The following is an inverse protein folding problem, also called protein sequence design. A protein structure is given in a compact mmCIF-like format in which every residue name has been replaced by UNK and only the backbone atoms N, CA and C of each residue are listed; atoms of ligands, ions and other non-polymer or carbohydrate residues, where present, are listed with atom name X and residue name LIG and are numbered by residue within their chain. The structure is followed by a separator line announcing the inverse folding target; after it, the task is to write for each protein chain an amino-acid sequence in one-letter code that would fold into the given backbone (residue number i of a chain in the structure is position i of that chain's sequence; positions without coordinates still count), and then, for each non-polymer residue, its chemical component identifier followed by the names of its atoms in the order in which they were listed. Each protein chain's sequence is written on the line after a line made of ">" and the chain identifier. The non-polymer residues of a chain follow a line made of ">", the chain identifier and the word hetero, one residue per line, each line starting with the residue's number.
data_IF_510677528067
#
_entry.id   IF_510677528067
#
_cell.length_a   1.000
_cell.length_b   1.000
_cell.length_c   1.000
_cell.angle_alpha   90.00
_cell.angle_beta   90.00
_cell.angle_gamma   90.00
#
_symmetry.space_group_name_H-M   'P 1'
#
loop_
_entity.id
_entity.type
_entity.pdbx_description
1 polymer ?
#
# COMPACT_ATOMS: atom_id res chain seq x y z
N UNK A 1 -24.04 -41.83 -8.50
CA UNK A 1 -24.79 -41.03 -8.73
C UNK A 1 -24.13 -39.64 -7.77
N UNK A 2 -23.04 -38.89 -7.95
CA UNK A 2 -22.82 -38.09 -7.34
C UNK A 2 -23.35 -36.73 -7.36
N UNK A 3 -23.96 -36.18 -6.12
CA UNK A 3 -24.59 -34.87 -6.01
C UNK A 3 -23.82 -33.70 -6.35
N UNK A 4 -24.49 -32.30 -7.13
CA UNK A 4 -23.87 -31.24 -7.67
C UNK A 4 -22.92 -30.39 -6.62
N UNK A 5 -23.07 -30.76 -4.88
CA UNK A 5 -22.60 -30.40 -4.10
C UNK A 5 -20.68 -30.75 -4.08
N UNK A 6 -20.64 -31.96 -4.46
CA UNK A 6 -19.31 -32.46 -4.39
C UNK A 6 -18.37 -31.57 -5.41
N UNK A 7 -19.16 -32.02 -6.28
CA UNK A 7 -18.40 -30.87 -7.81
C UNK A 7 -18.04 -29.78 -7.68
N UNK A 8 -18.56 -28.80 -6.67
CA UNK A 8 -18.35 -26.78 -6.33
C UNK A 8 -17.17 -27.46 -5.14
N UNK A 9 -17.14 -28.22 -4.32
CA UNK A 9 -16.15 -28.44 -3.65
C UNK A 9 -14.77 -28.67 -3.78
N UNK A 10 -14.56 -29.52 -4.94
CA UNK A 10 -13.40 -29.84 -5.78
C UNK A 10 -12.74 -28.48 -6.27
N UNK A 11 -13.45 -27.98 -6.97
CA UNK A 11 -12.61 -26.83 -7.72
C UNK A 11 -12.50 -25.37 -6.81
N UNK A 12 -12.54 -26.06 -5.73
CA UNK A 12 -12.04 -24.85 -4.84
C UNK A 12 -10.79 -24.91 -3.82
N UNK A 13 -10.09 -25.93 -4.30
CA UNK A 13 -8.72 -26.35 -3.98
C UNK A 13 -7.28 -26.38 -4.69
N UNK A 14 -7.18 -25.79 -5.86
CA UNK A 14 -6.15 -25.91 -6.56
C UNK A 14 -6.50 -24.15 -7.25
N UNK A 15 -6.50 -23.40 -6.95
CA UNK A 15 -5.95 -21.55 -7.04
C UNK A 15 -4.52 -21.89 -6.36
N UNK A 16 -3.56 -22.43 -7.56
CA UNK A 16 -2.25 -22.02 -7.12
C UNK A 16 -2.34 -20.59 -6.49
N UNK A 17 -2.08 -20.43 -5.14
CA UNK A 17 -2.13 -18.82 -4.91
C UNK A 17 -0.66 -18.06 -5.31
N UNK A 18 -0.48 -17.65 -6.60
CA UNK A 18 0.79 -17.37 -6.65
C UNK A 18 1.41 -16.34 -5.31
N UNK A 19 2.95 -17.21 -5.49
CA UNK A 19 3.18 -15.89 -4.16
C UNK A 19 3.49 -14.23 -4.70
N UNK A 20 3.29 -13.71 -3.15
CA UNK A 20 3.79 -12.70 -3.99
C UNK A 20 4.84 -11.83 -4.59
N UNK A 21 4.92 -11.11 -4.94
CA UNK A 21 6.39 -10.77 -5.93
C UNK A 21 7.26 -9.77 -4.84
N UNK A 22 8.20 -9.99 -4.72
CA UNK A 22 9.80 -9.26 -3.91
C UNK A 22 10.31 -8.17 -4.78
N UNK A 23 10.14 -7.46 -5.58
CA UNK A 23 11.09 -6.80 -6.36
C UNK A 23 12.51 -5.66 -5.64
N UNK A 24 13.30 -6.49 -5.67
CA UNK A 24 14.77 -5.48 -4.60
C UNK A 24 15.72 -4.86 -5.58
N UNK A 25 15.46 -4.05 -5.13
CA UNK A 25 16.68 -2.61 -5.64
C UNK A 25 17.42 -2.22 -4.47
N UNK A 26 18.50 -2.50 -5.34
CA UNK A 26 19.82 -2.42 -4.77
C UNK A 26 20.47 -1.02 -4.48
N UNK A 27 21.49 -0.98 -3.49
CA UNK A 27 21.99 0.26 -3.18
C UNK A 27 23.32 0.95 -4.13
N UNK A 28 23.64 2.32 -4.02
CA UNK A 28 24.81 2.59 -5.22
C UNK A 28 26.30 1.38 -4.80
N UNK A 29 26.37 1.38 -5.92
CA UNK A 29 27.81 0.63 -5.95
C UNK A 29 27.48 -1.21 -5.81
N UNK A 30 26.17 -1.32 -5.33
CA UNK A 30 26.00 -2.81 -5.19
C UNK A 30 25.47 -3.72 -6.71
N UNK A 31 25.19 -4.69 -6.51
CA UNK A 31 24.12 -5.12 -7.49
C UNK A 31 23.02 -6.30 -7.42
N UNK A 32 22.34 -7.25 -7.45
CA UNK A 32 20.87 -7.82 -7.39
C UNK A 32 21.73 -9.01 -5.87
N UNK A 33 23.13 -8.98 -6.21
CA UNK A 33 23.78 -9.88 -4.96
C UNK A 33 23.91 -9.63 -3.71
N UNK A 34 23.44 -8.24 -3.54
CA UNK A 34 23.12 -7.80 -2.10
C UNK A 34 22.53 -8.58 -1.39
N UNK A 35 20.93 -8.62 -1.99
CA UNK A 35 20.17 -9.37 -1.41
C UNK A 35 20.15 -11.26 -1.69
N UNK A 36 21.29 -11.51 -1.34
CA UNK A 36 21.29 -12.90 -1.89
C UNK A 36 21.22 -13.79 -0.95
N UNK A 37 21.20 -13.31 0.65
CA UNK A 37 21.13 -14.13 1.71
C UNK A 37 19.26 -13.82 2.36
N UNK A 38 19.07 -12.00 1.93
CA UNK A 38 17.63 -11.95 2.30
C UNK A 38 16.66 -12.88 1.53
N UNK A 39 17.06 -13.41 -0.02
CA UNK A 39 16.22 -14.02 -1.00
C UNK A 39 15.88 -15.31 -0.40
N UNK A 40 17.48 -16.11 0.01
CA UNK A 40 17.41 -17.72 0.81
C UNK A 40 16.36 -17.38 1.90
N UNK A 41 16.27 -16.53 2.94
CA UNK A 41 15.07 -16.82 3.57
C UNK A 41 13.38 -16.48 3.74
N UNK A 42 13.77 -15.63 2.18
CA UNK A 42 11.95 -15.21 1.95
C UNK A 42 11.67 -16.23 0.73
N UNK A 43 12.53 -16.79 0.06
CA UNK A 43 12.21 -17.56 -1.27
C UNK A 43 11.37 -18.98 -0.87
N UNK A 44 10.87 -19.16 0.21
CA UNK A 44 9.81 -20.51 -0.12
C UNK A 44 8.12 -19.53 0.90
N UNK A 45 8.34 -18.45 0.81
CA UNK A 45 7.00 -17.26 1.10
C UNK A 45 6.67 -16.34 0.21
N UNK A 46 7.79 -15.87 -0.58
CA UNK A 46 7.68 -14.77 -1.68
C UNK A 46 8.12 -15.76 -3.47
N UNK A 47 8.30 -15.04 -4.11
CA UNK A 47 8.74 -14.65 -5.11
C UNK A 47 9.64 -13.58 -5.31
N UNK A 48 10.96 -13.49 -4.95
CA UNK A 48 12.25 -12.71 -4.90
C UNK A 48 12.90 -12.14 -6.30
N UNK A 49 12.49 -10.90 -7.07
CA UNK A 49 12.97 -10.59 -8.31
C UNK A 49 14.22 -9.21 -8.13
N UNK A 50 15.26 -9.84 -7.19
CA UNK A 50 16.30 -8.68 -7.05
C UNK A 50 16.87 -8.56 -8.63
N UNK A 51 17.08 -7.17 -8.99
CA UNK A 51 17.36 -6.38 -10.38
C UNK A 51 18.83 -5.44 -9.87
N UNK A 52 19.67 -5.65 -11.24
CA UNK A 52 20.37 -4.73 -11.37
C UNK A 52 19.97 -3.61 -12.06
N UNK A 53 20.16 -2.63 -10.85
CA UNK A 53 19.64 -1.35 -11.76
C UNK A 53 20.94 -0.36 -13.08
N UNK A 54 19.94 -0.44 -14.17
CA UNK A 54 21.16 0.58 -14.90
C UNK A 54 22.58 1.02 -14.34
N UNK A 55 23.62 0.52 -15.16
CA UNK A 55 24.83 0.80 -14.73
C UNK A 55 25.85 -0.17 -13.62
N UNK A 56 24.56 -0.80 -13.04
CA UNK A 56 25.06 -1.57 -11.74
C UNK A 56 25.26 -3.44 -12.47
N UNK A 57 26.18 -4.06 -11.33
CA UNK A 57 25.88 -5.31 -11.30
C UNK A 57 26.54 -6.00 -12.46
N UNK A 58 25.91 -6.24 -13.70
CA UNK A 58 26.40 -6.25 -15.03
C UNK A 58 25.27 -5.76 -16.05
N UNK A 59 24.97 -4.63 -15.93
CA UNK A 59 23.91 -3.99 -16.93
C UNK A 59 24.19 -2.83 -17.05
N UNK A 60 24.32 -2.98 -18.34
CA UNK A 60 24.95 -1.35 -19.19
C UNK A 60 24.10 -0.08 -18.98
N UNK A 61 24.51 1.13 -18.51
CA UNK A 61 23.94 2.30 -18.16
C UNK A 61 22.60 2.56 -19.10
N UNK A 62 23.23 2.68 -20.05
CA UNK A 62 22.34 2.95 -21.54
C UNK A 62 21.84 4.39 -21.15
N UNK A 63 20.66 4.80 -21.57
CA UNK A 63 20.04 6.05 -21.34
C UNK A 63 19.50 6.38 -19.98
N UNK A 64 19.37 5.54 -18.90
CA UNK A 64 19.21 5.77 -17.61
C UNK A 64 20.28 6.36 -16.83
N UNK A 65 20.33 7.65 -17.05
CA UNK A 65 21.59 8.58 -16.24
C UNK A 65 20.75 9.85 -15.34
N UNK A 66 19.13 9.43 -15.21
CA UNK A 66 18.42 10.25 -14.47
C UNK A 66 17.12 9.38 -13.70
N UNK A 67 16.97 10.34 -12.54
CA UNK A 67 15.64 9.55 -11.85
C UNK A 67 14.62 8.74 -12.79
N UNK A 68 14.37 9.54 -13.61
CA UNK A 68 12.53 9.68 -14.12
C UNK A 68 13.24 8.55 -15.21
N UNK A 69 14.41 8.11 -15.87
CA UNK A 69 14.78 6.89 -16.47
C UNK A 69 14.82 5.67 -15.62
N UNK A 70 15.55 6.04 -14.12
CA UNK A 70 15.17 4.74 -13.76
C UNK A 70 13.80 3.93 -13.34
N UNK A 71 13.09 5.15 -12.82
CA UNK A 71 11.63 4.85 -12.43
C UNK A 71 10.97 3.96 -13.94
N UNK A 72 10.90 4.55 -14.78
CA UNK A 72 10.63 4.34 -16.47
C UNK A 72 11.43 2.43 -16.13
N UNK A 73 12.38 2.64 -16.20
CA UNK A 73 13.10 1.06 -16.24
C UNK A 73 12.60 0.30 -15.45
N UNK A 74 12.11 0.64 -14.10
CA UNK A 74 11.86 -0.12 -13.38
C UNK A 74 10.25 -0.61 -13.01
N UNK A 75 9.49 0.40 -13.73
CA UNK A 75 8.05 0.29 -14.01
C UNK A 75 7.92 -0.93 -15.46
N UNK A 76 8.80 -0.69 -16.36
CA UNK A 76 9.00 -1.34 -17.36
C UNK A 76 9.43 -3.16 -16.43
N UNK A 77 10.05 -3.34 -16.00
CA UNK A 77 10.21 -4.63 -15.18
C UNK A 77 8.92 -5.17 -14.58
N UNK A 78 8.58 -4.38 -13.76
CA UNK A 78 7.33 -4.67 -13.41
C UNK A 78 5.96 -4.96 -14.10
N UNK A 79 5.95 -4.06 -15.05
CA UNK A 79 4.88 -4.44 -16.11
C UNK A 79 4.76 -5.51 -17.04
N UNK A 80 6.71 -5.77 -17.31
CA UNK A 80 7.08 -6.72 -17.95
C UNK A 80 6.64 -8.22 -17.30
N UNK A 81 6.35 -8.39 -16.00
CA UNK A 81 6.02 -9.55 -15.41
C UNK A 81 4.66 -9.48 -14.50
N UNK A 82 3.65 -8.17 -15.34
CA UNK A 82 2.50 -8.29 -14.67
C UNK A 82 1.91 -9.08 -13.55
N UNK A 83 2.49 -8.59 -12.37
CA UNK A 83 2.67 -9.35 -11.07
C UNK A 83 1.08 -8.44 -10.05
N UNK A 84 -0.02 -9.40 -9.90
CA UNK A 84 -1.17 -9.20 -9.32
C UNK A 84 -1.23 -8.68 -7.74
N UNK A 85 -0.01 -9.30 -7.42
CA UNK A 85 0.40 -9.20 -5.68
C UNK A 85 1.86 -8.81 -5.69
N UNK A 86 2.06 -7.57 -5.24
CA UNK A 86 3.67 -7.66 -5.13
C UNK A 86 3.95 -6.15 -4.33
N UNK A 87 5.38 -6.75 -4.36
CA UNK A 87 6.00 -5.51 -2.73
C UNK A 87 7.34 -4.92 -3.85
N UNK A 88 7.20 -3.25 -3.88
CA UNK A 88 9.24 -2.35 -3.80
C UNK A 88 9.75 -2.54 -2.85
N UNK A 89 10.72 -3.07 -2.89
CA UNK A 89 11.79 -2.91 -1.94
C UNK A 89 12.88 -2.33 -2.62
N UNK A 90 12.86 -1.05 -1.87
CA UNK A 90 14.15 -0.46 -2.08
C UNK A 90 15.30 -0.21 -0.75
N UNK A 91 16.90 -0.68 -1.06
CA UNK A 91 17.65 -0.58 -0.29
C UNK A 91 18.97 1.19 -0.78
N UNK A 92 18.90 1.95 -0.15
CA UNK A 92 19.73 3.51 -0.33
C UNK A 92 18.90 4.02 -1.64
N UNK A 93 19.72 4.07 -2.60
CA UNK A 93 19.26 4.78 -3.89
C UNK A 93 18.14 3.79 -4.72
N UNK A 94 17.68 2.47 -4.19
CA UNK A 94 16.68 2.60 -4.56
C UNK A 94 15.73 2.15 -4.06
N UNK A 95 15.52 2.70 -3.29
CA UNK A 95 14.39 3.09 -1.81
C UNK A 95 14.34 4.30 -2.90
N UNK A 96 14.85 5.51 -3.28
CA UNK A 96 14.13 6.78 -4.13
C UNK A 96 13.33 6.14 -5.03
N UNK A 97 13.69 5.23 -5.96
CA UNK A 97 12.77 4.68 -7.10
C UNK A 97 11.69 4.19 -6.72
N UNK A 98 11.98 2.87 -5.76
CA UNK A 98 10.33 2.23 -5.46
C UNK A 98 9.96 3.44 -5.15
N UNK A 99 9.81 4.47 -4.00
CA UNK A 99 9.20 5.72 -3.67
C UNK A 99 8.40 6.01 -4.88
N UNK A 100 9.16 6.38 -5.86
CA UNK A 100 9.06 7.58 -6.99
C UNK A 100 7.59 6.56 -8.11
N UNK A 101 8.33 5.04 -8.16
CA UNK A 101 7.48 3.91 -8.66
C UNK A 101 5.82 4.09 -7.88
N UNK A 102 6.18 4.16 -6.55
CA UNK A 102 4.65 4.01 -5.68
C UNK A 102 4.09 5.49 -5.64
N UNK A 103 4.23 6.39 -6.14
CA UNK A 103 3.81 7.52 -6.39
C UNK A 103 2.80 7.49 -8.24
N UNK A 104 3.62 6.77 -8.68
CA UNK A 104 3.06 6.30 -10.09
C UNK A 104 1.74 5.38 -9.89
N UNK A 105 1.72 4.08 -9.03
CA UNK A 105 1.17 3.68 -8.73
C UNK A 105 -0.68 4.46 -8.18
N UNK A 106 0.07 5.12 -7.28
CA UNK A 106 -0.95 6.49 -6.77
C UNK A 106 -1.82 6.48 -7.69
N UNK A 107 -1.06 7.47 -8.48
CA UNK A 107 -1.91 8.04 -9.77
C UNK A 107 -2.58 7.46 -10.62
N UNK A 108 -2.29 6.03 -11.03
CA UNK A 108 -3.35 4.94 -11.22
C UNK A 108 -2.42 4.77 -13.06
N UNK A 109 -1.11 5.02 -12.87
CA UNK A 109 -0.51 4.13 -14.06
C UNK A 109 -0.36 2.93 -14.37
N UNK A 110 -0.81 2.11 -15.75
CA UNK A 110 -1.35 0.88 -16.06
C UNK A 110 -0.21 0.19 -15.65
N UNK A 111 -0.64 -1.33 -14.99
CA UNK A 111 0.37 -2.12 -14.75
C UNK A 111 0.74 -2.35 -13.29
N UNK A 112 0.64 -1.19 -12.57
CA UNK A 112 0.80 -0.90 -10.91
C UNK A 112 0.07 -1.33 -10.36
N UNK A 113 -1.20 -1.67 -10.39
CA UNK A 113 -2.39 -1.75 -9.35
C UNK A 113 -2.15 -2.73 -8.58
N UNK A 114 -1.76 -3.97 -8.48
CA UNK A 114 -1.29 -4.96 -7.74
C UNK A 114 -0.39 -4.79 -6.72
N UNK A 115 0.44 -2.98 -6.53
CA UNK A 115 1.43 -2.87 -5.27
C UNK A 115 0.85 -2.47 -3.73
N UNK A 116 1.08 -3.61 -3.24
CA UNK A 116 0.25 -3.78 -1.94
C UNK A 116 1.44 -3.56 -0.60
N UNK A 117 2.68 -2.75 -1.25
CA UNK A 117 3.56 -2.56 -0.18
C UNK A 117 5.37 -1.92 -0.72
N UNK A 118 5.34 -0.69 0.20
CA UNK A 118 6.88 -0.47 0.11
C UNK A 118 7.73 -0.94 0.81
N UNK A 119 8.76 -1.18 1.07
CA UNK A 119 10.13 -1.58 1.61
C UNK A 119 11.25 -0.41 1.89
N UNK A 120 11.58 0.08 2.37
CA UNK A 120 12.73 1.36 2.37
C UNK A 120 13.55 0.69 3.38
N UNK A 121 15.08 0.67 3.26
CA UNK A 121 15.96 -0.03 3.76
C UNK A 121 17.19 1.16 3.57
N UNK A 122 17.40 1.86 4.81
CA UNK A 122 18.36 2.85 4.54
C UNK A 122 18.23 3.72 3.62
N UNK A 123 17.17 4.14 3.12
CA UNK A 123 16.98 4.63 1.71
C UNK A 123 16.91 6.29 1.98
N UNK A 124 16.97 6.39 0.55
CA UNK A 124 17.78 7.34 0.44
C UNK A 124 15.73 8.20 -0.16
N UNK A 125 16.31 9.26 0.28
CA UNK A 125 14.45 10.24 0.43
C UNK A 125 14.52 10.89 -1.18
N UNK A 126 13.43 11.17 -1.53
CA UNK A 126 12.93 12.02 -2.64
C UNK A 126 12.56 13.55 -2.58
N UNK A 127 13.67 13.74 -1.43
CA UNK A 127 14.29 15.27 -1.81
C UNK A 127 15.58 14.45 -1.67
N UNK A 128 16.77 15.77 -1.67
CA UNK A 128 18.47 15.86 -1.65
C UNK A 128 18.45 14.75 -0.37
N UNK A 129 19.43 14.18 -0.79
CA UNK A 129 19.79 13.43 0.18
C UNK A 129 21.15 14.21 1.06
N UNK A 130 20.99 13.97 2.40
CA UNK A 130 21.67 14.71 3.22
C UNK A 130 23.10 13.63 3.06
N UNK A 131 23.93 14.11 2.23
CA UNK A 131 25.07 13.92 1.94
C UNK A 131 26.67 14.75 2.22
N UNK A 132 27.20 14.99 3.10
CA UNK A 132 28.26 16.04 2.79
C UNK A 132 29.19 16.10 1.36
N UNK A 133 29.34 17.62 1.35
CA UNK A 133 29.87 17.51 -0.06
C UNK A 133 31.29 17.27 -0.43
N UNK A 134 32.13 17.09 0.80
CA UNK A 134 33.51 16.71 0.71
C UNK A 134 33.48 15.39 0.54
N UNK A 135 32.47 14.14 1.18
CA UNK A 135 32.23 13.21 0.84
C UNK A 135 31.55 12.81 -0.39
N UNK A 136 31.17 13.05 -0.85
CA UNK A 136 30.43 13.52 -2.51
C UNK A 136 31.68 13.93 -3.37
N UNK A 137 32.15 14.64 -2.90
CA UNK A 137 33.58 14.77 -4.16
C UNK A 137 34.53 13.80 -3.93
N UNK A 138 34.92 13.06 -2.99
CA UNK A 138 35.95 12.42 -3.20
C UNK A 138 35.68 10.76 -3.66
N UNK A 139 34.13 10.24 -3.56
CA UNK A 139 33.37 9.57 -3.97
C UNK A 139 33.13 9.65 -5.73
N UNK A 140 33.02 11.04 -6.17
CA UNK A 140 33.11 11.03 -7.83
C UNK A 140 35.02 11.35 -8.14
N UNK A 141 36.06 11.75 -7.27
CA UNK A 141 37.35 11.29 -7.33
C UNK A 141 37.29 9.80 -7.89
N UNK A 142 37.30 8.99 -7.34
CA UNK A 142 37.25 7.52 -7.32
C UNK A 142 37.33 6.94 -8.66
N UNK A 143 36.51 7.39 -9.80
CA UNK A 143 36.04 7.75 -11.15
C UNK A 143 35.98 8.43 -11.99
N UNK A 144 37.03 9.18 -11.96
CA UNK A 144 37.54 10.36 -12.27
C UNK A 144 37.99 10.00 -13.48
N UNK A 145 39.09 8.80 -13.45
CA UNK A 145 39.82 8.08 -14.62
C UNK A 145 39.80 6.72 -15.34
N UNK A 146 38.47 6.59 -14.74
CA UNK A 146 37.52 4.92 -14.93
C UNK A 146 37.06 4.93 -13.79
N UNK A 147 37.58 2.88 -13.95
CA UNK A 147 37.10 1.87 -12.52
C UNK A 147 37.75 2.29 -11.19
N UNK A 148 37.23 2.80 -10.31
CA UNK A 148 37.88 3.04 -8.83
C UNK A 148 38.80 1.36 -8.55
N UNK A 149 39.90 1.84 -7.72
CA UNK A 149 40.52 1.29 -7.31
C UNK A 149 40.25 -0.21 -6.23
N UNK A 150 40.54 -1.27 -5.92
CA UNK A 150 40.26 -2.20 -4.67
C UNK A 150 40.28 -1.69 -3.38
N UNK A 151 41.41 -0.52 -3.62
CA UNK A 151 40.96 0.25 -1.89
C UNK A 151 39.86 1.19 -1.56
N UNK A 152 39.70 1.82 -3.01
CA UNK A 152 38.33 2.55 -3.46
C UNK A 152 37.24 1.88 -2.72
N UNK A 153 36.74 0.82 -3.48
CA UNK A 153 35.58 0.19 -2.75
C UNK A 153 36.13 -0.20 -1.62
N UNK A 154 36.75 -1.06 -0.93
CA UNK A 154 37.10 -1.41 0.21
C UNK A 154 36.95 -0.39 1.25
N UNK A 155 37.22 0.68 1.21
CA UNK A 155 36.78 2.30 1.96
C UNK A 155 35.40 2.32 2.07
N UNK A 156 35.14 2.49 0.55
CA UNK A 156 33.15 2.74 0.66
C UNK A 156 32.56 1.60 0.90
N UNK A 157 32.75 0.20 1.11
CA UNK A 157 32.50 -0.65 1.87
C UNK A 157 32.70 0.00 3.52
N UNK A 158 33.59 -0.20 4.04
CA UNK A 158 34.14 0.12 5.24
C UNK A 158 33.05 1.20 5.87
N UNK A 159 33.45 2.29 5.10
CA UNK A 159 32.91 3.63 5.47
C UNK A 159 31.07 3.33 5.60
N UNK A 160 30.44 2.45 5.07
CA UNK A 160 28.58 1.85 4.86
C UNK A 160 28.72 0.94 5.97
N UNK A 161 29.39 0.34 6.75
CA UNK A 161 29.25 -0.66 7.63
C UNK A 161 29.60 -0.49 9.33
N UNK A 162 28.43 -1.03 9.98
CA UNK A 162 28.89 -0.92 11.33
C UNK A 162 30.29 -1.71 11.74
N UNK A 163 30.32 -3.04 10.90
CA UNK A 163 31.69 -3.69 11.24
C UNK A 163 32.28 -4.43 9.99
N UNK A 164 33.52 -4.14 9.78
CA UNK A 164 33.39 -4.54 8.47
C UNK A 164 33.09 -6.30 8.37
N UNK A 165 32.44 -6.05 7.02
CA UNK A 165 32.08 -7.48 6.42
C UNK A 165 33.34 -8.35 6.60
N UNK A 166 32.71 -9.79 6.34
CA UNK A 166 33.91 -10.66 6.27
C UNK A 166 33.77 -12.13 5.53
N UNK A 167 34.53 -12.68 4.81
CA UNK A 167 34.37 -13.55 3.70
C UNK A 167 33.93 -13.35 2.34
N UNK A 168 33.10 -14.26 1.93
CA UNK A 168 32.67 -14.23 0.60
C UNK A 168 31.27 -13.03 0.11
N UNK A 169 30.66 -12.30 1.44
CA UNK A 169 29.69 -10.99 1.42
C UNK A 169 31.21 -9.83 1.02
N UNK A 170 32.00 -9.74 1.95
CA UNK A 170 32.95 -8.35 1.84
C UNK A 170 33.03 -8.62 0.20
N UNK A 171 33.68 -9.43 -0.02
CA UNK A 171 34.27 -9.94 -1.54
C UNK A 171 33.77 -9.36 -2.70
N UNK A 172 32.07 -10.02 -2.36
CA UNK A 172 31.11 -9.91 -3.67
C UNK A 172 30.65 -8.44 -3.61
N UNK A 173 30.62 -7.69 -2.33
CA UNK A 173 30.48 -6.06 -2.23
C UNK A 173 31.25 -5.11 -3.22
N UNK A 174 32.94 -5.31 -2.64
CA UNK A 174 33.85 -5.03 -3.33
C UNK A 174 33.95 -5.25 -4.76
N UNK A 175 33.85 -6.51 -5.37
CA UNK A 175 33.88 -6.83 -6.68
C UNK A 175 32.77 -6.08 -7.56
N UNK A 176 31.67 -5.70 -6.66
CA UNK A 176 30.10 -4.65 -7.02
C UNK A 176 30.68 -3.44 -7.02
N UNK A 177 31.48 -2.85 -6.57
CA UNK A 177 31.58 -1.20 -6.65
C UNK A 177 32.79 -1.26 -7.59
N UNK A 178 33.69 -2.19 -7.69
CA UNK A 178 34.71 -2.65 -9.13
C UNK A 178 33.98 -2.39 -10.54
N UNK A 179 32.68 -3.17 -10.44
CA UNK A 179 32.08 -3.80 -11.59
C UNK A 179 31.17 -2.30 -12.28
N UNK A 180 30.69 -1.12 -11.06
CA UNK A 180 30.34 0.19 -11.57
C UNK A 180 30.61 0.88 -12.51
N UNK A 181 29.27 0.89 -13.43
CA UNK A 181 29.45 1.61 -14.91
C UNK A 181 29.82 3.80 -13.97
N UNK A 182 31.22 4.22 -14.69
CA UNK A 182 31.04 5.47 -13.93
C UNK A 182 30.40 6.41 -14.39
N UNK A 183 29.83 5.95 -15.86
CA UNK A 183 28.38 7.60 -15.78
C UNK A 183 27.24 6.90 -14.86
N UNK A 184 26.86 5.83 -14.44
CA UNK A 184 25.75 5.42 -13.72
C UNK A 184 26.26 6.02 -11.70
N UNK A 185 27.51 5.76 -11.65
CA UNK A 185 28.05 6.31 -10.49
C UNK A 185 27.54 8.11 -10.02
N UNK A 186 28.50 8.62 -11.60
CA UNK A 186 28.32 10.10 -11.55
C UNK A 186 26.99 10.54 -12.07
N UNK A 187 25.83 9.83 -12.39
CA UNK A 187 24.68 10.45 -12.55
C UNK A 187 23.94 10.24 -11.54
N UNK A 188 24.31 9.15 -10.33
CA UNK A 188 23.80 9.48 -9.09
C UNK A 188 24.31 10.16 -8.18
N UNK A 189 25.59 10.84 -7.70
CA UNK A 189 26.27 11.27 -7.18
C UNK A 189 25.98 12.95 -7.63
N UNK A 190 26.08 13.59 -9.08
CA UNK A 190 25.92 14.50 -9.37
C UNK A 190 24.59 15.00 -9.16
N UNK A 191 23.51 14.27 -9.70
CA UNK A 191 21.95 14.67 -10.20
C UNK A 191 21.40 13.73 -8.94
N UNK A 192 21.31 12.13 -9.14
CA UNK A 192 19.84 11.55 -8.62
C UNK A 192 19.89 11.82 -7.35
N UNK A 193 20.63 11.75 -6.44
CA UNK A 193 20.87 11.86 -4.60
C UNK A 193 20.40 13.56 -4.52
N UNK A 194 20.38 14.50 -5.71
CA UNK A 194 20.53 15.78 -5.27
C UNK A 194 18.89 16.13 -6.02
N UNK A 195 18.23 15.73 -6.73
CA UNK A 195 16.48 15.91 -7.05
C UNK A 195 15.86 16.23 -5.84
N UNK A 196 15.21 17.30 -6.00
CA UNK A 196 13.73 17.34 -5.26
C UNK A 196 12.63 17.29 -5.70
N UNK A 197 11.61 15.48 -5.36
CA UNK A 197 10.65 15.04 -6.31
C UNK A 197 9.43 14.85 -4.99
N UNK A 198 9.98 15.58 -3.60
CA UNK A 198 9.00 15.47 -2.80
C UNK A 198 7.95 15.36 -3.12
N UNK A 199 6.84 16.72 -4.27
CA UNK A 199 5.47 16.68 -3.84
C UNK A 199 5.12 15.57 -5.17
N UNK A 200 6.01 14.95 -6.02
CA UNK A 200 5.09 13.51 -6.56
C UNK A 200 5.15 12.32 -5.44
N UNK A 201 5.68 12.07 -4.91
CA UNK A 201 5.98 11.57 -3.43
C UNK A 201 4.55 11.44 -2.44
N UNK A 202 4.06 12.93 -2.66
CA UNK A 202 3.36 13.31 -1.21
C UNK A 202 1.74 12.23 -0.80
N UNK A 203 1.20 12.13 -0.19
CA UNK A 203 0.47 11.21 0.74
C UNK A 203 -0.13 10.17 0.05
N UNK A 204 1.35 9.28 -0.61
CA UNK A 204 1.14 7.52 -0.63
C UNK A 204 0.25 6.70 0.05
N UNK A 205 -0.84 6.66 0.31
CA UNK A 205 -1.31 5.51 0.71
C UNK A 205 -1.69 4.07 0.56
N UNK A 206 0.10 3.80 -0.04
CA UNK A 206 0.40 2.07 -0.04
C UNK A 206 1.28 2.17 1.66
N UNK A 207 0.74 1.01 2.18
CA UNK A 207 1.51 0.64 3.24
C UNK A 207 3.25 0.78 3.21
N UNK A 208 4.15 1.67 4.22
CA UNK A 208 5.53 1.65 3.71
C UNK A 208 5.94 0.76 5.34
N UNK A 209 7.15 -0.26 5.21
CA UNK A 209 8.07 -0.41 6.16
C UNK A 209 9.03 0.35 6.08
N UNK A 210 9.78 0.82 6.64
CA UNK A 210 11.27 2.12 6.56
C UNK A 210 11.78 1.79 7.67
N UNK A 211 13.20 0.97 7.26
CA UNK A 211 13.98 0.01 7.92
C UNK A 211 15.32 0.84 8.11
N UNK A 212 15.80 1.07 9.02
CA UNK A 212 17.18 2.19 9.29
C UNK A 212 18.53 1.49 10.40
N UNK A 213 19.10 1.54 9.87
CA UNK A 213 19.97 1.04 10.78
C UNK A 213 20.42 1.87 12.16
N UNK A 214 20.58 1.42 13.31
CA UNK A 214 21.06 2.01 14.14
C UNK A 214 22.51 2.72 14.38
N UNK A 215 23.29 2.36 13.63
CA UNK A 215 24.71 3.05 13.03
C UNK A 215 24.95 3.45 12.06
N UNK A 216 23.99 3.63 11.18
CA UNK A 216 23.77 5.04 9.93
C UNK A 216 23.42 6.25 10.81
N UNK A 217 24.46 6.87 9.76
CA UNK A 217 24.49 8.16 9.89
C UNK A 217 23.17 8.73 9.40
N UNK A 218 23.55 9.74 8.25
CA UNK A 218 22.53 10.86 8.05
C UNK A 218 21.21 9.88 7.54
N UNK A 219 21.05 8.78 7.14
CA UNK A 219 20.28 7.78 6.65
C UNK A 219 19.56 6.88 7.51
N UNK A 220 20.24 7.22 9.00
CA UNK A 220 19.95 6.28 10.67
C UNK A 220 18.19 6.93 10.50
N UNK A 221 17.61 6.36 11.64
CA UNK A 221 16.52 6.67 12.25
C UNK A 221 15.86 7.95 12.28
N UNK A 222 16.50 9.28 12.67
CA UNK A 222 15.85 10.35 12.76
C UNK A 222 15.74 11.02 11.20
N UNK A 223 16.84 10.47 9.99
CA UNK A 223 16.47 11.02 9.00
C UNK A 223 15.37 9.97 7.79
N UNK A 224 15.71 8.73 8.47
CA UNK A 224 14.39 8.20 7.80
C UNK A 224 12.88 8.76 8.08
N UNK A 225 12.89 8.98 9.44
CA UNK A 225 11.33 9.49 9.86
C UNK A 225 11.61 10.86 9.84
N UNK A 226 12.47 11.59 9.25
CA UNK A 226 12.43 13.07 8.79
C UNK A 226 11.89 12.99 7.39
N UNK A 227 12.74 12.42 6.97
CA UNK A 227 12.88 12.62 5.37
C UNK A 227 12.15 11.45 4.31
N UNK A 228 11.93 10.44 5.09
CA UNK A 228 10.90 9.41 4.35
C UNK A 228 9.37 9.50 4.69
N UNK A 229 9.46 8.81 6.14
CA UNK A 229 7.89 8.50 6.22
C UNK A 229 7.42 9.51 6.47
N UNK A 230 7.55 10.70 6.43
CA UNK A 230 6.58 12.39 5.42
C UNK A 230 5.22 11.56 4.39
N UNK A 231 6.20 11.14 3.56
CA UNK A 231 5.45 10.55 2.37
C UNK A 231 4.97 9.62 2.51
N UNK A 232 4.11 8.85 3.00
CA UNK A 232 3.43 7.83 3.30
C UNK A 232 2.08 7.86 4.71
N UNK A 233 1.12 7.74 4.08
CA UNK A 233 0.24 7.71 5.36
C UNK A 233 0.28 6.59 6.01
N UNK A 234 0.86 5.68 6.00
CA UNK A 234 1.22 4.41 6.71
C UNK A 234 2.46 3.38 6.89
N UNK A 235 3.40 4.93 7.29
CA UNK A 235 4.13 4.34 7.58
C UNK A 235 4.86 3.63 9.06
N UNK A 236 5.84 2.68 8.93
CA UNK A 236 6.25 2.00 10.29
C UNK A 236 7.34 2.37 9.92
N UNK A 237 8.14 2.60 11.29
CA UNK A 237 9.83 2.91 11.10
C UNK A 237 10.60 2.14 12.57
N UNK A 238 11.33 0.61 11.61
CA UNK A 238 12.15 -0.23 12.82
C UNK A 238 13.23 -0.03 12.26
N UNK A 239 14.28 -0.23 13.55
CA UNK A 239 15.55 -0.11 13.71
C UNK A 239 16.49 -1.19 14.33
N UNK A 240 17.22 -1.33 13.12
CA UNK A 240 18.13 -2.50 13.31
C UNK A 240 19.59 -2.34 14.20
N UNK A 241 19.78 -3.08 15.30
CA UNK A 241 20.29 -2.77 16.20
C UNK A 241 21.96 -3.55 15.37
N UNK A 242 23.13 -2.76 15.74
CA UNK A 242 24.27 -2.94 15.36
C UNK A 242 24.74 -3.35 13.66
N UNK A 243 23.63 -2.34 13.19
CA UNK A 243 23.56 -2.64 11.36
C UNK A 243 23.83 -0.84 11.69
N UNK A 244 24.67 -0.45 10.39
CA UNK A 244 24.72 0.53 9.47
C UNK A 244 24.07 0.72 8.24
N UNK A 245 24.71 1.10 7.33
CA UNK A 245 24.09 1.75 5.94
C UNK A 245 23.67 0.44 5.17
N UNK A 246 24.34 -0.62 4.81
CA UNK A 246 24.40 -2.05 3.99
C UNK A 246 23.67 -3.23 4.88
N UNK A 247 22.76 -2.30 5.60
CA UNK A 247 21.65 -4.10 6.38
C UNK A 247 21.28 -5.27 5.67
N UNK A 248 21.40 -5.33 4.45
CA UNK A 248 21.37 -6.11 3.48
C UNK A 248 22.67 -7.12 3.78
N UNK A 249 23.64 -7.01 4.19
CA UNK A 249 24.74 -7.80 4.65
C UNK A 249 25.09 -7.26 5.53
N UNK A 250 24.58 -6.66 6.39
CA UNK A 250 24.85 -7.23 7.95
C UNK A 250 24.06 -7.43 8.62
N UNK A 251 22.27 -7.71 8.64
CA UNK A 251 21.70 -8.10 8.86
C UNK A 251 20.28 -8.82 8.13
N UNK A 252 20.89 -9.78 7.07
CA UNK A 252 20.27 -9.97 6.51
C UNK A 252 18.78 -11.04 7.05
N UNK A 253 18.86 -12.08 7.96
CA UNK A 253 18.18 -12.43 7.97
C UNK A 253 16.85 -11.98 9.10
N UNK A 254 17.41 -10.88 9.67
CA UNK A 254 16.57 -10.02 10.94
C UNK A 254 15.65 -8.75 9.69
N UNK A 255 16.05 -8.98 8.52
CA UNK A 255 15.93 -8.13 7.89
C UNK A 255 14.70 -9.04 6.82
N UNK A 256 14.96 -10.30 6.46
CA UNK A 256 13.85 -11.26 5.74
C UNK A 256 12.93 -11.46 7.00
N UNK A 257 12.87 -11.92 8.01
CA UNK A 257 12.10 -12.05 9.12
C UNK A 257 10.87 -10.74 9.16
N UNK A 258 11.72 -9.53 9.13
CA UNK A 258 10.82 -8.23 9.40
C UNK A 258 10.32 -8.06 8.06
N UNK A 259 10.32 -8.11 6.98
CA UNK A 259 9.84 -8.52 5.90
C UNK A 259 8.68 -8.94 5.65
N UNK A 260 8.63 -10.28 5.76
CA UNK A 260 7.97 -11.36 6.24
C UNK A 260 6.77 -11.24 6.80
N UNK A 261 6.81 -10.70 8.51
CA UNK A 261 6.29 -10.58 9.13
C UNK A 261 5.26 -9.59 8.69
N UNK A 262 5.68 -8.55 8.05
CA UNK A 262 4.99 -7.22 7.97
C UNK A 262 3.98 -7.30 6.50
N UNK A 263 4.74 -8.34 5.40
CA UNK A 263 4.05 -8.22 4.17
C UNK A 263 3.45 -9.44 3.98
N UNK A 264 3.31 -10.25 4.71
CA UNK A 264 2.90 -11.68 4.09
C UNK A 264 0.78 -11.21 4.92
N UNK A 265 0.65 -10.13 6.00
CA UNK A 265 -0.55 -9.94 6.48
C UNK A 265 -1.51 -9.34 5.20
N UNK A 266 -0.51 -8.04 4.48
CA UNK A 266 -1.04 -7.22 3.30
C UNK A 266 -1.14 -8.14 2.23
N UNK A 267 -0.26 -9.28 2.10
CA UNK A 267 -0.83 -9.90 1.01
C UNK A 267 -1.55 -10.72 0.98
N UNK A 268 -1.90 -11.41 2.18
CA UNK A 268 -3.77 -11.82 2.42
C UNK A 268 -4.61 -10.88 2.22
N UNK A 269 -4.42 -9.70 2.45
CA UNK A 269 -5.71 -8.64 1.65
C UNK A 269 -5.85 -7.63 0.97
N UNK A 270 -4.49 -8.72 -0.23
CA UNK A 270 -4.76 -8.06 -1.38
C UNK A 270 -6.07 -8.06 -2.26
N UNK A 271 -6.37 -7.18 -3.15
CA UNK A 271 -7.31 -7.52 -4.12
C UNK A 271 -7.08 -8.98 -5.33
N UNK A 272 -8.20 -9.53 -5.26
CA UNK A 272 -8.14 -10.59 -6.26
C UNK A 272 -7.52 -10.41 -7.48
N UNK A 273 -6.41 -11.61 -8.28
CA UNK A 273 -5.45 -11.29 -9.12
C UNK A 273 -6.30 -11.13 -10.41
N UNK A 274 -7.90 -11.53 -10.70
CA UNK A 274 -8.56 -11.38 -11.58
C UNK A 274 -8.88 -9.72 -11.78
N UNK A 275 -8.90 -9.54 -10.42
CA UNK A 275 -9.46 -7.69 -10.35
C UNK A 275 -8.07 -6.92 -10.47
N UNK A 276 -7.69 -7.11 -10.07
CA UNK A 276 -6.16 -6.50 -10.26
C UNK A 276 -6.00 -6.70 -11.73
N UNK A 277 -6.05 -7.89 -12.74
CA UNK A 277 -5.89 -7.35 -13.61
C UNK A 277 -6.83 -6.24 -14.64
N UNK A 278 -8.13 -6.60 -14.37
CA UNK A 278 -9.15 -5.86 -14.82
C UNK A 278 -9.26 -4.45 -14.69
N UNK A 279 -8.11 -3.81 -13.59
CA UNK A 279 -7.74 -2.60 -13.33
C UNK A 279 -6.64 -2.34 -14.33
N UNK A 280 -5.82 -3.20 -14.40
CA UNK A 280 -4.52 -2.58 -15.61
C UNK A 280 -5.27 -3.08 -16.78
N UNK A 281 -6.26 -3.46 -17.27
CA UNK A 281 -7.09 -3.60 -19.01
C UNK A 281 -7.10 -2.00 -19.17
N UNK A 282 -6.83 -1.69 -20.62
CA UNK A 282 -6.72 -0.77 -21.14
C UNK A 282 -8.11 0.03 -21.06
N UNK A 283 -9.43 -0.03 -21.07
CA UNK A 283 -10.41 0.23 -20.95
C UNK A 283 -10.64 0.93 -19.47
N UNK A 284 -9.88 1.03 -18.39
CA UNK A 284 -9.88 1.45 -17.50
C UNK A 284 -8.83 2.73 -16.96
N UNK A 285 -9.68 3.82 -17.08
CA UNK A 285 -8.69 5.08 -17.00
C UNK A 285 -7.83 5.08 -15.94
N UNK A 286 -6.55 5.72 -15.85
CA UNK A 286 -6.07 6.12 -14.61
C UNK A 286 -6.23 6.28 -13.42
N UNK A 287 -7.35 7.68 -13.80
CA UNK A 287 -7.99 8.44 -12.84
C UNK A 287 -9.10 7.22 -11.94
N UNK A 288 -10.06 7.02 -12.58
CA UNK A 288 -10.49 5.57 -12.23
C UNK A 288 -9.88 4.61 -11.50
N UNK A 289 -8.48 4.06 -11.76
CA UNK A 289 -7.54 3.04 -11.54
C UNK A 289 -7.34 4.01 -9.83
N UNK A 290 -6.64 5.45 -9.96
CA UNK A 290 -6.11 5.47 -8.98
C UNK A 290 -7.23 5.95 -7.92
N UNK A 291 -8.38 6.48 -8.34
CA UNK A 291 -9.58 6.53 -7.22
C UNK A 291 -10.30 4.97 -6.53
N UNK A 292 -9.73 3.56 -7.34
CA UNK A 292 -10.36 2.71 -6.77
C UNK A 292 -9.30 2.15 -5.85
N UNK A 293 -7.85 2.05 -6.16
CA UNK A 293 -6.69 1.78 -5.24
C UNK A 293 -6.75 2.73 -4.03
N UNK A 294 -7.19 4.01 -3.78
CA UNK A 294 -7.23 4.84 -2.94
C UNK A 294 -8.36 4.58 -1.89
N UNK A 295 -9.46 3.60 -2.76
CA UNK A 295 -10.44 3.31 -1.63
C UNK A 295 -10.38 1.89 -1.22
N UNK A 296 -9.69 1.43 -1.84
CA UNK A 296 -8.99 -0.19 -1.02
C UNK A 296 -7.92 -0.04 -0.14
N UNK A 297 -7.51 1.32 -0.26
CA UNK A 297 -6.41 1.69 0.92
C UNK A 297 -7.31 1.59 2.36
N UNK A 298 -6.41 1.42 3.38
CA UNK A 298 -6.87 0.95 4.83
C UNK A 298 -6.93 2.62 5.02
N UNK A 299 -8.27 2.92 5.51
CA UNK A 299 -8.65 4.09 6.45
C UNK A 299 -7.29 4.43 7.62
N UNK A 300 -7.05 6.20 7.41
CA UNK A 300 -6.11 6.38 8.61
C UNK A 300 -7.29 6.01 10.27
N UNK A 301 -6.41 6.04 11.03
CA UNK A 301 -7.23 5.78 12.46
C UNK A 301 -8.04 7.48 13.02
N UNK A 302 -9.32 7.28 12.88
CA UNK A 302 -9.92 8.77 13.40
C UNK A 302 -9.34 8.99 14.71
N UNK A 303 -9.38 10.72 14.56
CA UNK A 303 -8.78 11.43 16.13
C UNK A 303 -10.23 11.27 16.81
N UNK A 304 -10.00 11.16 18.40
CA UNK A 304 -10.96 11.48 19.06
C UNK A 304 -11.88 12.93 18.93
N UNK A 305 -11.31 13.77 19.17
CA UNK A 305 -11.53 15.05 18.50
C UNK A 305 -12.42 15.29 17.34
N UNK A 306 -12.62 14.25 16.31
CA UNK A 306 -13.37 14.03 14.80
C UNK A 306 -14.87 13.37 14.96
N UNK A 307 -14.27 12.32 15.95
CA UNK A 307 -15.15 11.49 16.74
C UNK A 307 -14.87 10.35 17.74
N UNK A 308 -15.78 10.28 18.51
CA UNK A 308 -15.48 9.75 20.44
C UNK A 308 -15.19 8.28 19.92
N UNK A 309 -14.42 7.80 20.53
CA UNK A 309 -14.06 6.47 20.44
C UNK A 309 -15.18 5.31 20.71
N UNK A 310 -16.23 5.82 21.97
CA UNK A 310 -17.34 5.21 21.84
C UNK A 310 -18.47 5.40 20.74
N UNK A 311 -18.88 6.43 19.77
CA UNK A 311 -18.74 6.84 18.82
C UNK A 311 -18.41 5.18 17.52
N UNK A 312 -17.61 5.32 17.54
CA UNK A 312 -16.78 4.33 16.63
C UNK A 312 -17.00 3.06 17.27
N UNK A 313 -17.19 2.57 18.52
CA UNK A 313 -17.14 0.93 18.81
C UNK A 313 -18.99 1.19 18.83
N UNK A 314 -19.96 2.16 18.67
CA UNK A 314 -21.45 1.78 18.40
C UNK A 314 -21.02 1.25 16.91
N UNK A 315 -20.72 2.37 16.26
CA UNK A 315 -20.34 2.16 14.49
C UNK A 315 -20.01 0.92 14.56
N UNK A 316 -18.92 0.25 15.00
CA UNK A 316 -18.26 -0.95 15.00
C UNK A 316 -19.31 -2.31 14.80
N UNK A 317 -19.94 -2.00 15.83
CA UNK A 317 -21.20 -2.93 16.52
C UNK A 317 -22.78 -3.09 15.06
N UNK A 318 -23.07 -1.74 15.25
CA UNK A 318 -23.80 -1.43 13.83
C UNK A 318 -22.86 -1.64 12.55
N UNK A 319 -21.58 -1.58 11.78
CA UNK A 319 -21.29 -2.99 11.12
C UNK A 319 -21.70 -4.17 10.65
N UNK A 320 -21.23 -4.58 11.96
CA UNK A 320 -21.42 -6.00 12.20
C UNK A 320 -22.77 -6.34 12.10
N UNK A 321 -23.73 -5.77 11.95
CA UNK A 321 -25.11 -6.24 11.92
C UNK A 321 -26.09 -5.99 10.52
N UNK A 322 -25.18 -4.56 10.27
CA UNK A 322 -25.78 -4.07 8.37
C UNK A 322 -25.00 -4.84 7.41
N UNK A 323 -24.10 -5.35 7.57
CA UNK A 323 -23.37 -5.92 6.61
C UNK A 323 -22.91 -7.04 7.09
N UNK A 324 -23.25 -8.03 7.73
CA UNK A 324 -22.16 -9.01 8.20
C UNK A 324 -21.89 -10.06 6.27
N UNK A 325 -20.44 -10.49 7.05
CA UNK A 325 -19.18 -11.00 5.95
C UNK A 325 -18.10 -9.81 5.58
N UNK A 326 -18.64 -8.24 5.86
CA UNK A 326 -17.64 -7.02 6.14
C UNK A 326 -16.82 -7.38 6.83
N UNK A 327 -15.46 -6.71 6.89
CA UNK A 327 -14.49 -6.24 7.88
C UNK A 327 -15.41 -4.73 8.55
N UNK A 328 -16.00 -5.27 10.25
CA UNK A 328 -16.54 -4.00 10.78
C UNK A 328 -16.02 -3.28 11.11
N UNK A 329 -14.55 -3.43 11.42
CA UNK A 329 -13.90 -2.52 11.90
C UNK A 329 -13.57 -1.19 11.04
N UNK A 330 -13.06 -2.05 9.58
CA UNK A 330 -12.84 -1.18 8.50
C UNK A 330 -14.03 -0.31 8.07
N UNK A 331 -15.03 -1.20 8.05
CA UNK A 331 -15.94 -0.64 7.83
C UNK A 331 -16.54 0.67 8.36
N UNK A 332 -16.64 0.65 10.05
CA UNK A 332 -16.90 1.56 10.62
C UNK A 332 -15.84 2.76 10.83
N UNK A 333 -14.77 2.28 10.70
CA UNK A 333 -13.82 3.57 10.31
C UNK A 333 -13.79 4.37 8.85
N UNK A 334 -14.37 3.36 8.07
CA UNK A 334 -14.53 4.27 6.79
C UNK A 334 -15.81 5.13 6.88
N UNK A 335 -17.08 4.85 7.75
CA UNK A 335 -18.04 5.56 7.57
C UNK A 335 -17.99 6.29 8.69
N UNK A 336 -17.09 6.13 9.88
CA UNK A 336 -16.68 7.30 10.94
C UNK A 336 -16.04 8.59 10.13
N UNK A 337 -15.35 8.20 9.02
CA UNK A 337 -14.18 9.54 8.05
C UNK A 337 -15.53 10.07 7.37
N UNK A 338 -16.56 9.22 6.90
CA UNK A 338 -17.60 10.30 6.04
C UNK A 338 -18.44 11.39 6.78
N UNK A 339 -18.53 10.42 8.03
CA UNK A 339 -19.00 11.60 9.22
C UNK A 339 -18.29 12.65 9.72
N UNK A 340 -17.20 12.65 9.90
CA UNK A 340 -15.87 13.87 10.65
C UNK A 340 -15.89 14.44 9.52
N UNK A 341 -15.93 13.85 8.21
CA UNK A 341 -15.63 15.06 6.93
C UNK A 341 -17.19 15.47 6.12
N UNK A 342 -18.28 15.15 7.04
CA UNK A 342 -19.25 15.88 6.78
C UNK A 342 -19.88 15.48 5.67
N UNK A 343 -19.23 14.51 4.82
CA UNK A 343 -19.74 13.81 3.60
C UNK A 343 -21.13 13.66 3.40
N UNK A 344 -22.08 14.07 2.68
CA UNK A 344 -23.38 14.10 2.52
C UNK A 344 -23.69 13.83 0.76
N UNK A 345 -24.61 13.14 0.44
CA UNK A 345 -25.58 12.82 -0.71
C UNK A 345 -26.61 13.89 -0.84
N UNK A 346 -26.76 14.75 -0.22
CA UNK A 346 -27.44 16.22 -0.03
C UNK A 346 -29.28 15.25 -0.03
N UNK A 347 -29.34 14.24 0.89
CA UNK A 347 -30.98 14.10 1.30
C UNK A 347 -31.08 13.92 2.20
N UNK A 348 -31.71 14.24 2.96
CA UNK A 348 -32.27 14.30 4.62
C UNK A 348 -33.39 14.28 4.70
N UNK A 349 -34.11 13.03 5.99
CA UNK A 349 -35.31 13.69 6.36
C UNK A 349 -35.48 14.51 6.93
N UNK A 350 -36.64 15.61 6.56
CA UNK A 350 -37.59 16.64 6.95
C UNK A 350 -37.38 16.97 8.68
N UNK A 351 -37.39 15.79 9.02
CA UNK A 351 -37.55 15.93 10.25
C UNK A 351 -36.76 15.56 11.76
N UNK A 352 -35.56 15.03 10.52
CA UNK A 352 -34.64 14.96 11.37
C UNK A 352 -33.21 16.43 11.49
N UNK A 353 -32.62 16.68 12.87
CA UNK A 353 -31.76 17.54 13.03
C UNK A 353 -30.35 17.47 11.98
N UNK A 354 -29.52 18.55 11.95
CA UNK A 354 -28.57 18.22 11.25
C UNK A 354 -27.39 16.75 10.96
N UNK A 355 -27.22 16.36 10.21
CA UNK A 355 -27.04 15.16 9.88
C UNK A 355 -25.98 14.54 11.36
N UNK A 356 -24.90 15.79 11.35
CA UNK A 356 -23.95 15.59 12.74
C UNK A 356 -24.97 15.00 13.89
N UNK A 357 -25.38 16.61 14.03
CA UNK A 357 -26.48 16.36 15.24
C UNK A 357 -26.90 15.35 15.56
N UNK A 358 -27.72 14.39 14.29
CA UNK A 358 -28.48 13.28 14.27
C UNK A 358 -27.85 12.33 14.29
N UNK A 359 -26.74 11.96 14.06
CA UNK A 359 -25.68 10.96 14.08
C UNK A 359 -24.97 10.84 15.81
N UNK A 360 -25.05 11.94 15.87
CA UNK A 360 -24.01 11.69 17.68
C UNK A 360 -25.30 11.55 18.52
N UNK A 361 -26.67 12.05 18.11
CA UNK A 361 -27.62 11.62 19.30
C UNK A 361 -27.95 10.53 19.15
N UNK A 362 -28.45 9.78 17.85
CA UNK A 362 -28.79 8.37 17.66
C UNK A 362 -27.86 7.69 18.17
N UNK A 363 -26.16 7.64 17.87
CA UNK A 363 -25.04 6.47 18.65
C UNK A 363 -25.51 6.84 20.51
N UNK A 364 -25.78 8.33 20.60
CA UNK A 364 -25.36 8.46 22.01
C UNK A 364 -26.85 7.15 22.88
N UNK A 365 -27.84 7.43 21.93
CA UNK A 365 -29.18 7.22 22.14
C UNK A 365 -29.53 5.57 22.14
N UNK A 366 -28.94 4.89 21.24
CA UNK A 366 -28.70 3.48 20.67
C UNK A 366 -27.74 3.09 21.87
N UNK A 367 -26.59 3.60 22.49
CA UNK A 367 -26.00 2.98 23.51
C UNK A 367 -26.81 3.34 24.76
N UNK A 368 -27.58 3.94 24.82
CA UNK A 368 -28.12 4.01 26.48
C UNK A 368 -29.43 3.70 25.95
N UNK A 369 -29.89 3.28 25.25
CA UNK A 369 -31.40 2.09 25.48
C UNK A 369 -30.70 1.07 25.80
N UNK A 370 -29.78 0.87 25.57
CA UNK A 370 -29.42 -0.67 25.63
C UNK A 370 -28.43 -1.11 27.20
N UNK A 371 -27.98 0.05 27.95
CA UNK A 371 -27.09 0.29 29.01
C UNK A 371 -25.84 -0.14 27.97
N UNK A 372 -25.72 -0.08 27.29
CA UNK A 372 -24.34 -0.27 26.09
C UNK A 372 -24.89 -1.11 25.36
N UNK A 373 -25.09 -0.49 23.97
CA UNK A 373 -25.42 -1.05 22.77
C UNK A 373 -23.93 -2.78 22.24
N UNK A 374 -23.29 -2.16 22.55
CA UNK A 374 -21.95 -2.68 22.20
C UNK A 374 -21.57 -3.79 23.41
N UNK A 375 -22.57 -3.97 24.24
CA UNK A 375 -22.01 -5.03 25.20
C UNK A 375 -22.87 -5.84 25.25
N UNK A 376 -24.25 -5.89 24.40
CA UNK A 376 -25.28 -7.13 23.78
C UNK A 376 -24.57 -7.78 22.65
N UNK A 377 -25.08 -8.73 22.96
CA UNK A 377 -24.78 -10.38 22.06
C UNK A 377 -25.69 -9.84 20.70
N UNK A 378 -25.64 -10.65 19.76
CA UNK A 378 -25.63 -10.47 18.36
C UNK A 378 -27.22 -10.23 18.15
N UNK A 379 -28.03 -10.93 18.91
CA UNK A 379 -29.50 -11.55 18.86
C UNK A 379 -30.00 -10.00 19.29
N UNK A 380 -29.38 -9.82 20.73
CA UNK A 380 -30.04 -8.59 21.37
C UNK A 380 -30.18 -7.31 20.54
N UNK A 381 -28.55 -7.48 19.92
CA UNK A 381 -28.67 -6.11 18.89
C UNK A 381 -29.52 -6.06 17.82
N UNK A 382 -29.59 -7.26 16.89
CA UNK A 382 -31.01 -7.22 15.92
C UNK A 382 -32.06 -6.92 16.69
N UNK A 383 -32.49 -7.44 17.56
CA UNK A 383 -33.63 -7.01 18.68
C UNK A 383 -33.70 -5.68 18.74
N UNK A 384 -32.88 -5.25 18.90
CA UNK A 384 -33.21 -3.18 19.21
C UNK A 384 -33.04 -2.87 18.00
N UNK A 385 -32.74 -3.23 16.90
CA UNK A 385 -32.65 -2.68 15.71
C UNK A 385 -33.86 -2.49 15.09
N UNK A 386 -34.39 -3.82 15.22
CA UNK A 386 -35.47 -4.33 15.19
C UNK A 386 -36.94 -3.10 15.16
N UNK A 387 -36.77 -2.90 16.12
CA UNK A 387 -37.81 -1.99 17.43
C UNK A 387 -37.34 -0.63 16.68
N UNK A 388 -36.31 -0.18 16.86
CA UNK A 388 -36.14 1.27 16.36
C UNK A 388 -36.53 1.37 15.07
N UNK A 389 -36.53 0.47 14.03
CA UNK A 389 -36.85 0.87 12.77
C UNK A 389 -38.30 0.49 12.37
N UNK A 390 -38.98 -0.30 13.91
CA UNK A 390 -40.59 -0.33 13.60
C UNK A 390 -41.03 0.81 14.32
N UNK A 391 -40.50 2.08 14.87
CA UNK A 391 -40.72 2.93 15.81
C UNK A 391 -41.55 1.93 17.48
N UNK A 392 -40.96 1.67 17.68
CA UNK A 392 -41.77 0.81 18.70
C UNK A 392 -40.34 0.94 19.57
N UNK A 393 -39.06 1.20 19.89
CA UNK A 393 -38.14 1.03 20.64
C UNK A 393 -38.45 2.26 21.73
N UNK A 394 -38.24 1.97 22.59
CA UNK A 394 -38.12 2.96 24.18
C UNK A 394 -37.37 4.35 23.88
N UNK A 395 -37.45 5.14 23.40
CA UNK A 395 -36.23 6.41 23.97
C UNK A 395 -35.76 5.88 25.39
N UNK A 396 -34.60 6.50 25.33
CA UNK A 396 -33.99 5.81 26.96
C UNK A 396 -33.66 7.48 27.54
N UNK A 397 -34.08 7.82 29.07
CA UNK A 397 -33.43 8.63 29.64
C UNK A 397 -32.96 10.14 29.16
N UNK A 398 -33.02 10.66 28.48
CA UNK A 398 -32.18 11.76 28.12
C UNK A 398 -32.22 11.82 26.10
N UNK A 399 -33.03 10.85 25.89
CA UNK A 399 -32.79 10.62 24.37
C UNK A 399 -33.92 12.13 23.72
N UNK A 400 -33.18 12.01 22.70
CA UNK A 400 -33.67 13.31 22.04
C UNK A 400 -34.17 13.12 20.86
N UNK A 401 -33.93 11.93 20.33
CA UNK A 401 -34.80 11.51 18.76
C UNK A 401 -35.89 11.11 19.29
N UNK A 402 -36.96 11.49 18.59
CA UNK A 402 -38.40 10.46 18.97
C UNK A 402 -38.08 9.33 18.15
N UNK A 403 -39.37 8.68 18.34
CA UNK A 403 -39.11 7.12 17.73
C UNK A 403 -39.33 7.09 15.80
N UNK A 404 -40.44 8.35 15.91
CA UNK A 404 -40.02 8.33 13.94
C UNK A 404 -38.75 8.72 13.74
N UNK A 405 -37.89 9.94 14.17
CA UNK A 405 -36.94 10.20 14.26
C UNK A 405 -35.84 9.37 14.11
N UNK A 406 -35.75 8.43 14.98
CA UNK A 406 -35.31 7.48 15.44
C UNK A 406 -34.71 6.27 14.39
N UNK A 407 -35.72 6.00 13.88
CA UNK A 407 -36.34 5.18 12.98
C UNK A 407 -35.50 5.43 10.89
N UNK A 408 -35.57 7.01 11.18
CA UNK A 408 -35.39 8.10 9.77
C UNK A 408 -33.59 7.72 9.80
N UNK A 409 -33.13 8.22 11.08
CA UNK A 409 -31.90 8.17 11.21
C UNK A 409 -31.24 6.13 10.98
N UNK A 410 -32.48 5.60 11.01
CA UNK A 410 -31.35 4.06 11.21
C UNK A 410 -31.58 3.90 9.83
N UNK A 411 -33.01 4.54 8.58
CA UNK A 411 -32.47 4.59 7.79
C UNK A 411 -31.97 5.20 6.57
N UNK A 412 -31.31 6.21 7.31
CA UNK A 412 -29.78 6.52 6.30
C UNK A 412 -28.71 5.75 7.24
N UNK A 413 -28.29 5.56 8.45
CA UNK A 413 -27.41 4.82 8.68
C UNK A 413 -27.06 3.25 7.72
N UNK A 414 -28.63 2.71 7.37
CA UNK A 414 -28.40 1.45 6.51
C UNK A 414 -27.86 2.24 5.42
N UNK A 415 -28.83 2.45 4.84
CA UNK A 415 -28.00 3.08 3.47
C UNK A 415 -26.73 3.98 3.43
N UNK A 416 -25.82 4.74 4.66
CA UNK A 416 -24.33 5.10 4.26
C UNK A 416 -23.85 3.72 4.75
N UNK A 417 -23.87 2.86 5.42
CA UNK A 417 -22.96 1.79 5.88
C UNK A 417 -23.00 0.41 4.06
N UNK A 418 -24.63 0.72 3.84
CA UNK A 418 -24.29 -0.11 2.52
C UNK A 418 -23.90 0.40 1.05
N UNK A 419 -23.70 1.58 0.90
CA UNK A 419 -23.30 2.46 0.11
C UNK A 419 -21.62 2.57 0.49
N UNK A 420 -21.26 2.97 1.11
CA UNK A 420 -19.62 2.80 1.75
C UNK A 420 -19.46 1.34 1.04
N UNK A 421 -20.05 0.18 1.98
CA UNK A 421 -19.21 -1.28 1.86
C UNK A 421 -19.29 -1.14 0.27
N UNK A 422 -20.47 -0.93 -0.50
CA UNK A 422 -20.60 -1.00 -2.41
C UNK A 422 -19.54 -0.31 -2.79
N UNK A 423 -18.74 0.68 -2.10
CA UNK A 423 -17.89 1.34 -2.97
C UNK A 423 -16.86 0.66 -3.02
N UNK A 424 -16.38 -0.14 -2.11
CA UNK A 424 -14.87 -0.79 -2.36
C UNK A 424 -15.00 -1.67 -3.31
N UNK A 425 -13.54 -1.68 -4.13
CA UNK A 425 -13.21 -2.11 -4.82
C UNK A 425 -12.88 -3.77 -4.07
N UNK A 426 -12.62 -4.26 -3.24
CA UNK A 426 -13.21 -5.61 -2.70
C UNK A 426 -14.29 -6.30 -2.88
N UNK A 427 -15.08 -5.27 -2.55
CA UNK A 427 -16.72 -5.85 -3.08
C UNK A 427 -17.71 -6.07 -4.18
N UNK A 428 -16.48 -4.95 -4.91
CA UNK A 428 -16.75 -5.05 -6.30
C UNK A 428 -16.25 -6.53 -7.24
N UNK A 429 -14.96 -6.73 -6.46
CA UNK A 429 -14.36 -8.04 -7.34
C UNK A 429 -15.17 -9.62 -6.20
N UNK A 430 -15.54 -9.46 -5.14
CA UNK A 430 -16.65 -10.47 -4.27
C UNK A 430 -17.42 -10.55 -5.41
N UNK A 431 -18.37 -9.79 -5.75
CA UNK A 431 -20.02 -9.78 -6.45
C UNK A 431 -19.83 -9.95 -8.31
N UNK A 432 -18.45 -10.26 -8.99
CA UNK A 432 -18.07 -9.64 -9.92
C UNK A 432 -18.05 -8.74 -10.73
N UNK A 433 -18.51 -7.39 -10.06
CA UNK A 433 -18.65 -6.17 -10.83
C UNK A 433 -17.67 -6.04 -11.71
N UNK A 434 -17.76 -5.76 -13.04
CA UNK A 434 -16.61 -5.17 -13.81
C UNK A 434 -16.75 -3.89 -14.34
N UNK A 435 -18.02 -3.30 -13.72
CA UNK A 435 -19.15 -1.81 -14.80
C UNK A 435 -18.30 -0.50 -14.69
N UNK A 436 -16.93 -0.93 -15.14
CA UNK A 436 -16.01 0.77 -15.74
C UNK A 436 -16.19 1.45 -16.07
N UNK A 437 -17.43 2.15 -16.30
CA UNK A 437 -17.83 2.93 -17.92
C UNK A 437 -17.17 4.05 -18.05
N UNK A 438 -15.74 4.41 -17.73
CA UNK A 438 -15.16 5.10 -17.44
C UNK A 438 -13.81 5.18 -18.39
N UNK A 439 -14.07 4.77 -19.34
CA UNK A 439 -12.45 4.19 -19.70
C UNK A 439 -12.22 4.39 -21.12
N UNK A 440 -11.15 4.85 -21.39
CA UNK A 440 -10.88 4.40 -23.24
C UNK A 440 -10.92 5.45 -24.09
N UNK A 441 -10.36 5.20 -25.37
CA UNK A 441 -9.75 6.08 -26.60
C UNK A 441 -10.71 6.31 -27.41
N UNK A 442 -11.56 7.39 -27.40
CA UNK A 442 -12.45 7.48 -27.96
C UNK A 442 -14.28 7.80 -27.93
N UNK A 443 -15.17 8.00 -29.11
CA UNK A 443 -16.30 8.02 -28.84
C UNK A 443 -17.17 7.01 -27.88
N UNK A 444 -16.47 5.64 -28.33
CA UNK A 444 -17.13 4.35 -28.08
C UNK A 444 -16.86 3.86 -26.78
N UNK A 445 -15.89 4.70 -26.31
CA UNK A 445 -14.86 4.06 -25.20
C UNK A 445 -15.56 3.78 -23.54
N UNK A 446 -16.79 4.19 -23.46
CA UNK A 446 -17.60 4.33 -22.36
C UNK A 446 -19.08 3.83 -22.31
N UNK A 447 -19.13 2.81 -21.36
CA UNK A 447 -19.98 1.72 -21.29
C UNK A 447 -19.60 0.80 -22.10
N UNK A 448 -21.23 -0.78 -22.22
CA UNK A 448 -20.83 -1.59 -23.18
C UNK A 448 -20.91 -1.15 -24.75
N UNK A 449 -20.52 -1.91 -25.52
CA UNK A 449 -20.39 -2.14 -27.01
C UNK A 449 -21.87 -3.22 -27.40
N UNK A 450 -22.29 -3.80 -26.39
CA UNK A 450 -23.13 -4.74 -26.55
C UNK A 450 -24.38 -4.27 -25.78
N UNK A 451 -25.36 -4.16 -25.89
CA UNK A 451 -26.29 -3.90 -25.13
C UNK A 451 -27.72 -4.78 -25.38
N UNK A 452 -27.64 -5.70 -25.63
CA UNK A 452 -28.72 -6.94 -26.11
C UNK A 452 -29.11 -7.74 -24.74
N UNK A 453 -30.06 -8.74 -24.44
CA UNK A 453 -30.04 -9.11 -23.21
C UNK A 453 -29.26 -10.30 -23.85
N UNK A 454 -28.56 -11.02 -23.09
CA UNK A 454 -27.15 -12.01 -23.22
C UNK A 454 -26.47 -12.00 -24.07
N UNK A 455 -25.86 -10.82 -24.73
CA UNK A 455 -24.46 -10.43 -25.08
C UNK A 455 -23.87 -10.17 -23.93
N UNK A 456 -22.63 -10.50 -23.94
CA UNK A 456 -21.15 -9.75 -23.29
C UNK A 456 -20.40 -9.25 -24.33
N UNK A 457 -19.70 -8.17 -23.81
CA UNK A 457 -18.44 -7.63 -24.36
C UNK A 457 -17.13 -8.76 -24.22
N UNK A 458 -16.08 -8.53 -25.01
CA UNK A 458 -15.06 -9.34 -25.18
C UNK A 458 -14.14 -8.84 -23.93
N UNK A 459 -14.33 -8.00 -23.50
CA UNK A 459 -13.93 -7.72 -21.52
C UNK A 459 -14.46 -8.15 -20.46
N UNK A 460 -15.65 -8.37 -20.77
CA UNK A 460 -16.57 -8.47 -19.56
C UNK A 460 -15.70 -10.41 -19.59
N UNK A 461 -15.93 -10.46 -17.54
CA UNK A 461 -15.88 -11.77 -17.58
C UNK A 461 -16.54 -12.66 -17.75
N UNK A 462 -16.08 -14.10 -18.21
CA UNK A 462 -17.34 -15.24 -18.30
C UNK A 462 -16.65 -16.06 -16.88
N UNK A 463 -17.95 -15.60 -16.21
CA UNK A 463 -18.53 -16.37 -15.14
C UNK A 463 -18.49 -18.07 -15.40
#
# INVERSE_FOLDING_TARGET
>A
VDTPATMLASLHDEVFMQRPVLFLLHSLGASHREWSAVQRTLGEQFECVALDIPGFGGTATGNATDIDALVDWFQQEVTARAPTCWFAIGHSMGGKIATLLAARSRDGVQGLAGLSGVVLVAASPPCPEPMQEARRAKMLDWFATGAPTRAHAEEFIDANTHRPLAGAAREVAIVDVLRTDPIAWRAWLERGSREHRQHQAAHLSVPALIVAGAEDGDLGEAGQRALNAPHYLHASVDVVPGAAHLIPLEQPDWLAQRIAAWGLPLAASALPAAFVQLLDAERVAPRMRARLLARHATPLPLQESALPARHLAVLTALAARLVPGADADDLALRVGHALADQESDGWRFADLPADADAWAQALDQLDAAANGFTTLDAAAQHALLDQVQRQSAIAPPGGTLNPVQWAQWFEDARALFARTWMSLPSTWASIGYDGFAVGGKGAHSQGYAHTEAGTIDAWQLRC
#
